data_IF_934032523883
#
_entry.id   IF_934032523883
#
_cell.length_a   1.000
_cell.length_b   1.000
_cell.length_c   1.000
_cell.angle_alpha   90.00
_cell.angle_beta   90.00
_cell.angle_gamma   90.00
#
_symmetry.space_group_name_H-M   'P 1'
#
loop_
_entity.id
_entity.type
_entity.pdbx_description
1 polymer ?
#
# COMPACT_ATOMS: atom_id res chain seq x y z
N UNK A 1 3.61 7.19 1.67
CA UNK A 1 3.06 7.83 2.81
C UNK A 1 2.80 6.18 3.75
N UNK A 2 3.31 7.20 4.93
CA UNK A 2 3.08 5.86 5.88
C UNK A 2 1.49 5.94 7.20
N UNK A 3 0.74 5.47 7.10
CA UNK A 3 -0.69 5.26 8.20
C UNK A 3 0.01 5.48 9.40
N UNK A 4 0.18 3.97 9.65
CA UNK A 4 0.58 3.46 11.03
C UNK A 4 1.89 2.54 10.91
N UNK A 5 2.30 2.65 12.19
CA UNK A 5 3.48 1.67 12.90
C UNK A 5 3.17 1.49 13.97
N UNK A 6 3.36 0.15 14.50
CA UNK A 6 3.25 -0.41 15.80
C UNK A 6 4.51 -1.55 15.67
N UNK A 7 4.30 -2.50 16.76
CA UNK A 7 5.63 -2.85 16.64
C UNK A 7 5.85 -4.19 15.44
N UNK A 8 4.91 -4.65 15.27
CA UNK A 8 4.61 -6.38 13.68
C UNK A 8 3.92 -5.77 13.12
N UNK A 9 3.29 -4.89 13.00
CA UNK A 9 2.29 -4.12 11.58
C UNK A 9 2.19 -2.87 11.48
N UNK A 10 2.51 -2.56 9.72
CA UNK A 10 2.25 -1.43 9.49
C UNK A 10 1.20 -1.36 8.15
N UNK A 11 1.01 0.33 8.17
CA UNK A 11 -0.04 0.33 6.87
C UNK A 11 0.61 1.18 6.42
N UNK A 12 0.64 1.15 4.97
CA UNK A 12 1.61 2.58 4.18
C UNK A 12 0.18 2.22 2.35
N UNK A 13 0.35 3.74 1.80
CA UNK A 13 0.07 3.79 0.87
C UNK A 13 1.34 4.39 -0.36
N UNK A 14 1.36 3.87 -1.12
CA UNK A 14 2.08 3.99 -2.63
C UNK A 14 1.22 4.78 -3.63
N UNK A 15 1.47 6.22 -3.82
CA UNK A 15 0.88 6.49 -5.75
C UNK A 15 1.93 6.70 -6.35
N UNK A 16 1.68 5.98 -7.42
CA UNK A 16 2.34 5.43 -9.09
C UNK A 16 1.92 5.86 -9.68
N UNK A 17 2.27 6.10 -10.74
CA UNK A 17 1.14 6.36 -12.54
C UNK A 17 0.31 5.85 -12.78
N UNK A 18 0.47 4.08 -12.20
CA UNK A 18 -0.49 2.99 -12.48
C UNK A 18 -1.61 3.23 -11.45
N UNK A 19 -1.41 4.18 -10.38
CA UNK A 19 -2.27 4.22 -9.24
C UNK A 19 -2.08 4.21 -7.87
N UNK A 20 -3.25 3.84 -7.16
CA UNK A 20 -2.54 3.69 -5.94
C UNK A 20 -2.90 2.05 -5.06
N UNK A 21 -1.50 2.00 -4.74
CA UNK A 21 -1.44 0.79 -3.50
C UNK A 21 -1.86 1.06 -1.82
N UNK A 22 -2.77 0.28 -1.28
CA UNK A 22 -2.95 0.35 0.01
C UNK A 22 -2.38 -1.17 0.46
N UNK A 23 -1.03 -1.25 0.70
CA UNK A 23 -0.47 -2.19 1.73
C UNK A 23 -0.13 -2.24 3.27
N UNK A 24 -0.76 -3.59 3.66
CA UNK A 24 -0.90 -4.10 5.15
C UNK A 24 0.68 -4.99 5.48
N UNK A 25 1.60 -4.42 6.25
CA UNK A 25 2.88 -5.55 6.08
C UNK A 25 2.93 -6.36 7.60
N UNK A 26 3.66 -7.02 7.90
CA UNK A 26 4.37 -7.68 9.12
C UNK A 26 5.36 -7.83 9.05
N UNK A 27 6.12 -7.51 10.49
CA UNK A 27 7.93 -8.11 10.58
C UNK A 27 7.54 -8.87 11.23
N UNK A 28 8.26 -10.27 10.38
CA UNK A 28 9.17 -11.29 10.62
C UNK A 28 10.56 -11.65 9.95
N UNK A 29 10.99 -12.36 11.39
CA UNK A 29 12.43 -11.92 11.57
C UNK A 29 12.82 -11.16 11.70
N UNK A 30 12.49 -9.89 12.17
CA UNK A 30 13.34 -8.56 11.99
C UNK A 30 12.78 -7.79 10.42
N UNK A 31 12.55 -8.77 9.87
CA UNK A 31 12.35 -7.83 8.35
C UNK A 31 10.38 -7.93 8.09
N UNK A 32 10.17 -6.38 7.56
CA UNK A 32 8.91 -6.23 6.92
C UNK A 32 8.95 -6.74 5.50
N UNK A 33 7.56 -7.71 5.31
CA UNK A 33 6.56 -8.43 4.47
C UNK A 33 5.81 -7.56 4.12
N UNK A 34 5.52 -7.79 2.81
CA UNK A 34 3.93 -7.02 2.47
C UNK A 34 3.18 -8.63 2.51
N UNK A 35 2.05 -8.16 3.51
CA UNK A 35 0.98 -9.58 3.41
C UNK A 35 -0.32 -9.23 2.59
N UNK A 36 -0.47 -7.73 2.65
CA UNK A 36 -1.96 -7.51 1.45
C UNK A 36 -1.67 -6.32 0.38
N UNK A 37 -2.02 -6.71 -0.28
CA UNK A 37 -2.23 -5.00 -1.52
C UNK A 37 -3.94 -5.14 -1.83
N UNK A 38 -4.28 -4.10 -1.27
CA UNK A 38 -5.51 -3.07 -2.51
C UNK A 38 -5.09 -2.12 -3.08
N UNK A 39 -5.27 -2.68 -4.84
CA UNK A 39 -5.01 -1.64 -5.72
C UNK A 39 -6.22 -1.16 -6.20
N UNK A 40 -5.61 0.06 -6.31
CA UNK A 40 -7.09 0.83 -7.37
C UNK A 40 -5.84 1.63 -8.67
N UNK A 41 -6.25 1.53 -9.90
CA UNK A 41 -6.07 2.22 -11.30
C UNK A 41 -6.37 3.74 -10.82
N UNK A 42 -6.15 4.65 -11.33
CA UNK A 42 -6.37 5.83 -11.84
C UNK A 42 -8.01 5.70 -12.22
N UNK A 43 -8.73 6.46 -12.51
CA UNK A 43 -9.95 6.82 -12.45
C UNK A 43 -9.72 6.75 -14.15
N UNK A 44 -10.85 6.17 -15.12
CA UNK A 44 -10.61 5.85 -16.56
C UNK A 44 -10.49 7.59 -17.01
N UNK A 45 -9.80 8.18 -17.86
CA UNK A 45 -9.96 9.34 -18.34
C UNK A 45 -11.23 9.54 -19.32
N UNK A 46 -12.14 10.65 -18.96
CA UNK A 46 -13.18 10.72 -19.44
C UNK A 46 -13.32 10.78 -20.85
N UNK A 47 -13.61 10.16 -21.71
CA UNK A 47 -13.02 10.15 -22.89
C UNK A 47 -14.46 10.47 -23.31
N UNK A 48 -14.31 12.00 -23.35
CA UNK A 48 -15.49 13.26 -24.06
C UNK A 48 -15.88 13.17 -25.29
#
# INVERSE_FOLDING_TARGET
VIYEIVDQTATVKLRAHWGIDYMHLAKKEGKWLIMNVLWQSPPPQDVK
#
